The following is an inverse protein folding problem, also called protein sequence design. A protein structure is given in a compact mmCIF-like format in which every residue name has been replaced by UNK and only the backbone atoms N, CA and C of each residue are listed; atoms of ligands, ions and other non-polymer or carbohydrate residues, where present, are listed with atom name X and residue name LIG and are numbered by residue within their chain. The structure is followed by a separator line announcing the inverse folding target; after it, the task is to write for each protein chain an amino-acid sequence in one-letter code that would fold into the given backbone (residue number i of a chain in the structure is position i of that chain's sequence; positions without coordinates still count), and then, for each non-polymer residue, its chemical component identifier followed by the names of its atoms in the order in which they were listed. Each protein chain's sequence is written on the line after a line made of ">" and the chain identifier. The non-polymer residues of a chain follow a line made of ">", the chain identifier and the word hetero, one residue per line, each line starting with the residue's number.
data_IF_939649803625
#
_entry.id   IF_939649803625
#
_cell.length_a   1.000
_cell.length_b   1.000
_cell.length_c   1.000
_cell.angle_alpha   90.00
_cell.angle_beta   90.00
_cell.angle_gamma   90.00
#
_symmetry.space_group_name_H-M   'P 1'
#
loop_
_entity.id
_entity.type
_entity.pdbx_description
1 polymer ?
#
# COMPACT_ATOMS: atom_id res chain seq x y z
N UNK A 1 0.53 12.37 5.38
CA UNK A 1 0.73 10.49 4.71
C UNK A 1 -0.41 10.17 5.60
N UNK A 2 -1.61 9.42 4.95
CA UNK A 2 -2.82 8.72 5.59
C UNK A 2 -2.04 7.69 6.42
N UNK A 3 -0.95 6.38 6.45
CA UNK A 3 -0.46 5.60 7.41
C UNK A 3 -0.17 6.56 8.66
N UNK A 4 0.18 7.63 9.04
CA UNK A 4 0.28 8.23 10.22
C UNK A 4 -0.50 9.71 10.79
N UNK A 5 -0.19 9.92 12.15
CA UNK A 5 -1.28 10.96 12.81
C UNK A 5 -1.37 12.00 11.93
N UNK A 6 -2.58 12.68 12.10
CA UNK A 6 -3.61 12.26 12.68
C UNK A 6 -4.70 11.10 12.43
N UNK A 7 -4.17 10.93 10.69
CA UNK A 7 -5.10 9.54 9.81
C UNK A 7 -5.01 8.86 10.34
N UNK A 8 -4.33 8.34 11.11
CA UNK A 8 -4.20 6.60 11.22
C UNK A 8 -4.96 6.03 12.19
N UNK A 9 -5.84 6.68 12.74
CA UNK A 9 -7.28 6.03 13.70
C UNK A 9 -8.16 6.59 13.34
N UNK A 10 -8.67 7.27 12.29
CA UNK A 10 -9.89 7.86 11.22
C UNK A 10 -10.00 6.79 10.21
N UNK A 11 -9.29 5.95 10.10
CA UNK A 11 -10.07 4.38 9.23
C UNK A 11 -9.49 3.57 9.71
N UNK A 12 -10.89 3.05 9.96
CA UNK A 12 -10.78 1.26 10.15
C UNK A 12 -10.13 0.57 8.92
N UNK A 13 -9.19 0.40 8.89
CA UNK A 13 -8.15 -0.27 8.01
C UNK A 13 -8.42 -2.22 7.91
N UNK A 14 -9.27 -2.38 8.57
CA UNK A 14 -9.65 -4.40 8.76
C UNK A 14 -11.09 -4.36 7.75
N UNK A 15 -11.53 -3.26 7.51
CA UNK A 15 -12.64 -3.50 6.57
C UNK A 15 -12.56 -3.21 5.07
N UNK A 16 -11.19 -2.84 4.80
CA UNK A 16 -10.82 -2.77 3.56
C UNK A 16 -10.19 -3.12 2.63
N UNK A 17 -10.25 -3.79 1.10
CA UNK A 17 -9.79 -4.41 0.37
C UNK A 17 -8.93 -3.73 -0.51
N UNK A 18 -7.66 -3.80 -0.76
CA UNK A 18 -6.92 -2.63 -1.38
C UNK A 18 -6.74 -3.43 -2.94
N UNK A 19 -6.44 -3.05 -4.17
CA UNK A 19 -7.08 -3.82 -5.45
C UNK A 19 -5.74 -2.70 -6.48
N UNK A 20 -5.42 -3.25 -7.24
CA UNK A 20 -4.64 -2.31 -8.80
C UNK A 20 -5.00 -2.70 -9.91
N UNK A 21 -5.39 -0.98 -10.52
CA UNK A 21 -5.99 -1.41 -11.64
C UNK A 21 -4.89 -2.03 -12.66
N UNK A 22 -3.77 -1.55 -12.11
CA UNK A 22 -2.92 -1.87 -13.66
C UNK A 22 -1.05 -1.98 -12.49
N UNK A 23 -0.22 -3.07 -13.17
CA UNK A 23 1.04 -3.95 -12.31
C UNK A 23 1.75 -3.46 -13.32
N UNK A 24 3.02 -3.89 -13.08
CA UNK A 24 4.48 -3.80 -14.01
C UNK A 24 4.35 -5.49 -14.12
N UNK A 25 4.62 -5.91 -14.81
CA UNK A 25 5.23 -7.75 -14.82
C UNK A 25 6.15 -8.11 -14.81
N UNK A 26 6.86 -8.03 -13.35
CA UNK A 26 8.32 -8.24 -12.41
C UNK A 26 7.60 -8.93 -11.19
N UNK A 27 8.73 -9.59 -11.28
CA UNK A 27 8.56 -10.29 -9.25
C UNK A 27 8.37 -9.27 -8.50
N UNK A 28 7.33 -9.64 -7.56
CA UNK A 28 6.95 -8.80 -6.57
C UNK A 28 7.75 -7.96 -5.65
N UNK A 29 8.96 -8.51 -5.69
CA UNK A 29 10.26 -7.38 -4.94
C UNK A 29 11.02 -6.53 -5.63
N UNK A 30 11.03 -6.45 -6.87
CA UNK A 30 11.23 -5.79 -7.91
C UNK A 30 11.07 -4.51 -7.77
N UNK A 31 12.50 -3.70 -7.59
CA UNK A 31 11.99 -2.20 -7.29
C UNK A 31 10.59 -1.36 -8.15
N UNK A 32 10.59 -1.81 -9.26
CA UNK A 32 9.53 -1.23 -10.34
C UNK A 32 7.85 -2.03 -9.60
N UNK A 33 8.01 -3.17 -8.89
CA UNK A 33 6.76 -3.49 -8.48
C UNK A 33 5.59 -2.25 -7.96
N UNK A 34 4.58 -2.17 -8.11
CA UNK A 34 3.59 -1.08 -7.89
C UNK A 34 3.28 -1.90 -6.51
N UNK A 35 3.21 -3.05 -5.94
CA UNK A 35 2.73 -3.86 -4.97
C UNK A 35 4.24 -3.15 -4.18
N UNK A 36 5.04 -3.35 -4.66
CA UNK A 36 6.68 -3.21 -3.13
C UNK A 36 6.49 -1.98 -2.43
N UNK A 37 6.01 -1.05 -3.87
CA UNK A 37 6.24 0.50 -3.56
C UNK A 37 5.12 0.93 -2.46
N UNK A 38 4.17 0.75 -2.80
CA UNK A 38 2.42 1.07 -1.95
C UNK A 38 2.53 -0.01 -0.37
N UNK A 39 3.82 -1.46 -0.75
CA UNK A 39 3.91 -2.00 0.82
C UNK A 39 5.02 -1.53 1.30
N UNK A 40 5.98 -1.21 0.97
CA UNK A 40 7.21 -0.17 1.92
C UNK A 40 6.61 1.15 2.21
N UNK A 41 6.06 2.03 1.09
CA UNK A 41 5.86 3.70 1.36
C UNK A 41 4.22 2.99 2.48
N UNK A 42 3.33 2.46 2.53
CA UNK A 42 2.08 2.82 3.08
C UNK A 42 1.36 1.56 3.91
N UNK A 43 1.21 0.14 2.51
CA UNK A 43 0.41 -0.72 3.89
C UNK A 43 1.65 -1.01 4.88
N UNK A 44 2.55 -1.30 4.86
CA UNK A 44 3.14 -1.79 6.61
C UNK A 44 3.80 -0.29 7.44
N UNK A 45 3.06 0.37 7.43
CA UNK A 45 3.41 1.48 8.36
C UNK A 45 2.55 1.76 8.97
#
# INVERSE_FOLDING_TARGET
>A
KLSGGPYLRTVDWSKWHVFWADENLVPKRHPSSNYRQAKDDFLSK
#
